data_IF_331985207413
#
_entry.id   IF_331985207413
#
_cell.length_a   1.000
_cell.length_b   1.000
_cell.length_c   1.000
_cell.angle_alpha   90.00
_cell.angle_beta   90.00
_cell.angle_gamma   90.00
#
_symmetry.space_group_name_H-M   'P 1'
#
loop_
_entity.id
_entity.type
_entity.pdbx_description
1 polymer ?
#
# COMPACT_ATOMS: atom_id res chain seq x y z
N UNK A 1 1.09 3.72 7.95
CA UNK A 1 1.75 4.42 7.17
C UNK A 1 2.24 4.58 5.82
N UNK A 2 1.89 5.73 4.92
CA UNK A 2 2.13 4.72 3.21
C UNK A 2 3.47 5.79 2.67
N UNK A 3 3.71 5.40 1.82
CA UNK A 3 4.58 6.14 1.08
C UNK A 3 4.58 6.34 -0.34
N UNK A 4 4.91 7.47 -0.88
CA UNK A 4 4.88 7.89 -2.14
C UNK A 4 6.14 8.24 -2.74
N UNK A 5 6.58 7.95 -3.85
CA UNK A 5 7.91 8.37 -4.27
C UNK A 5 8.18 9.66 -4.70
N UNK A 6 6.36 10.47 -5.35
CA UNK A 6 6.48 11.74 -5.60
C UNK A 6 5.22 12.36 -4.90
N UNK A 7 5.74 13.13 -4.02
CA UNK A 7 4.72 14.01 -3.40
C UNK A 7 4.34 15.33 -4.02
N UNK A 8 3.37 15.97 -4.60
CA UNK A 8 3.44 17.33 -5.46
C UNK A 8 3.78 18.35 -4.52
N UNK A 9 3.65 18.99 -3.36
CA UNK A 9 3.40 19.62 -2.12
C UNK A 9 3.43 19.12 -0.91
N UNK A 10 3.75 19.92 0.02
CA UNK A 10 3.74 19.46 1.29
C UNK A 10 2.46 20.19 1.93
N UNK A 11 2.07 19.61 2.70
CA UNK A 11 0.46 19.74 2.91
C UNK A 11 0.45 18.56 4.28
N UNK A 12 -0.11 19.33 5.43
CA UNK A 12 -0.65 18.59 6.15
C UNK A 12 -1.94 18.94 6.57
N UNK A 13 -3.26 18.20 6.73
CA UNK A 13 -4.80 18.11 6.87
C UNK A 13 -4.51 18.25 8.19
N UNK A 14 -5.71 18.74 9.11
CA UNK A 14 -6.68 18.21 10.27
C UNK A 14 -7.54 18.21 10.50
N UNK A 15 -8.20 17.13 10.95
CA UNK A 15 -9.65 16.60 10.53
C UNK A 15 -10.73 16.99 9.48
N UNK A 16 -10.30 16.89 8.40
CA UNK A 16 -10.73 17.71 6.98
C UNK A 16 -11.16 19.22 7.37
N UNK A 17 -10.91 19.98 8.17
CA UNK A 17 -11.16 21.30 8.77
C UNK A 17 -9.75 22.38 8.52
N UNK A 18 -9.16 22.36 8.45
CA UNK A 18 -7.82 23.43 8.25
C UNK A 18 -7.04 22.14 7.46
N UNK A 19 -6.30 23.32 6.55
CA UNK A 19 -5.09 22.10 5.60
C UNK A 19 -3.93 23.36 5.82
N UNK A 20 -2.39 22.51 6.09
CA UNK A 20 -1.37 23.75 6.50
C UNK A 20 -0.11 23.63 5.00
N UNK A 21 0.22 25.29 4.08
CA UNK A 21 1.18 24.87 3.10
C UNK A 21 2.35 24.83 3.60
N UNK A 22 3.41 24.30 3.75
CA UNK A 22 4.55 25.22 4.29
C UNK A 22 4.80 25.54 2.87
N UNK A 23 5.39 26.81 3.26
CA UNK A 23 5.80 27.74 1.78
C UNK A 23 7.64 27.60 1.98
N UNK A 24 8.37 26.41 1.23
CA UNK A 24 9.48 26.48 1.66
C UNK A 24 9.41 27.07 0.24
N UNK A 25 10.95 27.00 -0.07
CA UNK A 25 11.65 27.20 -1.23
C UNK A 25 11.24 26.02 -2.32
N UNK A 26 10.57 24.58 -1.82
CA UNK A 26 10.88 23.23 -2.85
C UNK A 26 9.22 23.51 -3.37
N UNK A 27 8.47 23.88 -2.09
CA UNK A 27 6.98 23.89 -2.07
C UNK A 27 6.54 24.93 -3.33
N UNK A 28 6.86 26.03 -3.32
CA UNK A 28 6.39 26.83 -3.88
C UNK A 28 6.51 27.31 -5.80
N UNK A 29 7.52 26.48 -6.09
CA UNK A 29 7.78 27.01 -7.50
C UNK A 29 8.33 28.66 -7.52
N UNK A 30 8.63 29.11 -6.20
CA UNK A 30 8.73 30.43 -6.18
C UNK A 30 10.17 30.74 -5.69
N UNK A 31 10.94 29.79 -7.07
CA UNK A 31 12.33 29.95 -6.79
C UNK A 31 12.73 30.87 -7.44
N UNK A 32 11.94 32.12 -7.97
CA UNK A 32 12.33 33.68 -8.24
C UNK A 32 11.90 34.84 -7.46
N UNK A 33 11.21 34.51 -6.23
CA UNK A 33 11.30 35.62 -5.17
C UNK A 33 11.83 35.38 -4.13
N UNK A 34 13.11 36.40 -4.63
CA UNK A 34 14.35 37.02 -3.71
C UNK A 34 13.55 37.13 -1.87
N UNK A 35 14.34 36.21 -1.00
CA UNK A 35 13.87 36.49 0.64
C UNK A 35 12.48 36.62 1.36
N UNK A 36 11.90 35.33 0.91
CA UNK A 36 10.88 34.97 2.48
C UNK A 36 11.98 34.90 3.59
N UNK A 37 12.10 36.28 4.71
CA UNK A 37 12.76 36.43 5.46
C UNK A 37 12.46 35.14 6.93
N UNK A 38 11.53 34.65 7.09
CA UNK A 38 11.02 33.71 7.84
C UNK A 38 10.25 32.70 7.13
N UNK A 39 10.32 31.97 8.19
CA UNK A 39 9.13 30.30 7.40
C UNK A 39 8.30 30.59 7.67
N UNK A 40 7.39 30.72 6.54
CA UNK A 40 6.04 31.17 6.15
C UNK A 40 4.91 30.03 5.98
N UNK A 41 3.43 29.84 6.25
CA UNK A 41 3.21 28.51 5.94
C UNK A 41 1.43 29.41 5.61
N UNK A 42 1.15 28.74 4.23
CA UNK A 42 -0.57 29.21 3.84
C UNK A 42 -1.42 27.78 4.79
N UNK A 43 -2.20 29.10 5.56
CA UNK A 43 -3.45 28.13 6.63
C UNK A 43 -4.80 28.90 5.73
N UNK A 44 -5.49 26.84 4.90
CA UNK A 44 -6.55 26.63 4.24
C UNK A 44 -7.32 26.54 5.40
N UNK A 45 -9.16 27.08 5.39
CA UNK A 45 -10.21 27.38 6.06
C UNK A 45 -10.81 26.62 5.30
N UNK A 46 -12.67 25.85 5.75
CA UNK A 46 -12.90 25.12 5.18
C UNK A 46 -13.93 25.93 3.73
N UNK A 47 -13.80 25.06 3.04
CA UNK A 47 -14.16 25.94 1.17
C UNK A 47 -14.06 24.88 0.46
N UNK A 48 -13.77 25.28 -0.93
CA UNK A 48 -13.39 24.52 -2.27
C UNK A 48 -12.11 24.25 -2.35
N UNK A 49 -11.42 25.38 -1.77
CA UNK A 49 -9.78 25.50 -1.91
C UNK A 49 -9.30 23.67 -1.04
N UNK A 50 -9.86 24.04 0.52
CA UNK A 50 -9.74 22.73 1.33
C UNK A 50 -10.02 21.36 0.91
N UNK A 51 -11.66 21.43 -0.11
CA UNK A 51 -11.72 20.23 -0.52
C UNK A 51 -10.98 19.92 -1.51
N UNK A 52 -10.59 20.21 -2.66
CA UNK A 52 -9.82 19.82 -3.45
C UNK A 52 -8.12 19.68 -2.70
N UNK A 53 -7.76 20.04 -2.21
CA UNK A 53 -6.54 19.41 -1.18
C UNK A 53 -6.70 18.24 -0.33
N UNK A 54 -8.07 17.99 0.18
CA UNK A 54 -7.96 16.88 0.91
C UNK A 54 -8.29 16.08 -0.24
N UNK A 55 -9.10 16.47 -1.55
CA UNK A 55 -9.08 14.89 -2.33
C UNK A 55 -8.12 14.71 -3.12
N UNK A 56 -6.44 15.77 -2.93
CA UNK A 56 -5.47 15.62 -3.84
C UNK A 56 -5.03 14.34 -2.86
N UNK A 57 -4.65 14.69 -1.48
CA UNK A 57 -4.38 14.11 -0.63
C UNK A 57 -4.83 12.68 -0.87
N UNK A 58 -6.22 12.09 -0.60
CA UNK A 58 -6.56 11.18 -0.88
C UNK A 58 -6.23 10.24 -1.82
N UNK A 59 -6.15 10.84 -2.93
CA UNK A 59 -5.99 10.05 -4.32
C UNK A 59 -4.49 9.53 -4.44
N UNK A 60 -3.45 10.37 -3.83
CA UNK A 60 -2.46 10.00 -3.82
C UNK A 60 -2.15 9.17 -2.48
N UNK A 61 -2.73 9.11 -1.21
CA UNK A 61 -2.96 8.30 -0.41
C UNK A 61 -3.30 6.85 -0.68
N UNK A 62 -4.18 6.63 -1.71
CA UNK A 62 -4.67 5.38 -2.30
C UNK A 62 -3.74 4.86 -3.06
N UNK A 63 -2.82 5.39 -4.00
CA UNK A 63 -2.46 4.81 -4.94
C UNK A 63 -0.84 4.46 -4.02
N UNK A 64 -0.30 5.22 -2.87
CA UNK A 64 0.54 5.24 -2.22
C UNK A 64 1.21 3.95 -1.87
N UNK A 65 2.06 2.98 -1.56
CA UNK A 65 2.42 1.85 -0.99
C UNK A 65 2.33 1.68 0.45
N UNK A 66 2.38 0.94 1.07
CA UNK A 66 2.39 0.46 2.55
C UNK A 66 3.29 0.69 2.97
N UNK A 67 3.82 1.32 4.03
CA UNK A 67 5.06 1.30 4.90
C UNK A 67 4.61 0.26 5.98
N UNK A 68 5.33 -0.69 5.87
CA UNK A 68 5.64 -1.75 7.23
C UNK A 68 6.99 -1.54 7.41
N UNK A 69 6.84 -0.40 9.22
CA UNK A 69 7.66 -0.39 9.86
C UNK A 69 7.88 -1.81 10.30
N UNK A 70 9.58 -1.97 10.26
CA UNK A 70 10.04 -3.41 10.82
C UNK A 70 10.23 -3.24 12.22
N UNK A 71 9.13 -2.83 12.84
CA UNK A 71 8.83 -3.01 14.33
C UNK A 71 8.32 -3.97 14.45
N UNK A 72 7.50 -4.67 13.65
CA UNK A 72 6.48 -6.09 14.13
C UNK A 72 7.76 -7.30 13.65
N UNK A 73 8.54 -7.08 12.99
CA UNK A 73 9.92 -8.05 12.75
C UNK A 73 9.73 -8.90 14.24
N UNK A 74 10.40 -8.10 15.19
CA UNK A 74 10.50 -8.91 16.68
C UNK A 74 9.47 -9.10 17.46
N UNK A 75 8.09 -8.78 17.27
CA UNK A 75 6.88 -9.16 17.62
C UNK A 75 6.86 -10.39 17.11
N UNK A 76 6.71 -10.44 15.47
CA UNK A 76 6.39 -11.97 15.38
C UNK A 76 7.77 -12.73 15.34
N UNK A 77 9.09 -12.57 16.46
CA UNK A 77 10.02 -13.94 16.90
C UNK A 77 9.40 -14.15 18.29
N UNK A 78 8.50 -13.81 18.96
CA UNK A 78 8.22 -13.69 20.49
C UNK A 78 7.17 -14.86 20.25
N UNK A 79 6.22 -15.06 19.04
CA UNK A 79 5.40 -16.71 19.25
C UNK A 79 5.81 -17.27 18.12
N UNK A 80 5.78 -18.86 18.69
CA UNK A 80 6.47 -19.58 18.14
C UNK A 80 5.57 -19.76 16.52
N UNK A 81 6.39 -20.47 15.95
CA UNK A 81 6.47 -21.21 14.43
C UNK A 81 4.93 -20.98 13.69
N UNK A 82 4.30 -19.74 13.59
CA UNK A 82 2.72 -19.56 12.79
C UNK A 82 3.27 -19.58 11.64
N UNK A 83 3.33 -20.60 10.86
CA UNK A 83 3.97 -20.73 9.62
C UNK A 83 2.78 -19.99 8.43
N UNK A 84 2.98 -18.28 8.40
CA UNK A 84 2.69 -18.22 7.06
C UNK A 84 2.49 -18.73 5.77
N UNK A 85 2.29 -18.03 4.78
CA UNK A 85 2.64 -18.23 3.36
C UNK A 85 3.90 -18.41 2.98
N UNK A 86 4.60 -19.64 2.20
CA UNK A 86 5.84 -19.80 1.68
C UNK A 86 6.62 -18.81 0.61
N UNK A 87 7.18 -18.61 0.33
CA UNK A 87 8.02 -17.44 -0.98
C UNK A 87 7.02 -18.09 -2.28
N UNK A 88 6.70 -19.67 -2.53
CA UNK A 88 6.29 -20.52 -3.52
C UNK A 88 4.88 -20.22 -3.23
N UNK A 89 4.23 -20.32 -2.26
CA UNK A 89 2.63 -19.58 -2.32
C UNK A 89 2.58 -18.35 -2.50
N UNK A 90 3.25 -17.37 -2.16
CA UNK A 90 3.26 -15.67 -2.41
C UNK A 90 3.32 -15.69 -4.14
N UNK A 91 4.48 -16.56 -4.62
CA UNK A 91 4.56 -16.35 -6.27
C UNK A 91 3.29 -16.92 -6.83
N UNK A 92 2.66 -17.96 -6.89
CA UNK A 92 1.20 -19.09 -6.96
C UNK A 92 0.24 -17.69 -6.77
N UNK A 93 0.32 -17.15 -5.72
CA UNK A 93 -0.95 -15.85 -5.41
C UNK A 93 -0.96 -14.91 -6.09
N UNK A 94 0.41 -14.46 -6.62
CA UNK A 94 0.70 -13.31 -7.26
C UNK A 94 0.70 -13.46 -8.70
N UNK A 95 0.05 -15.01 -9.37
CA UNK A 95 0.08 -14.77 -10.77
C UNK A 95 -1.48 -15.29 -10.74
N UNK A 96 -2.43 -15.82 -9.79
CA UNK A 96 -3.83 -16.45 -9.57
C UNK A 96 -3.84 -14.73 -9.26
N UNK A 97 -3.74 -13.36 -9.16
CA UNK A 97 -3.96 -11.94 -9.14
C UNK A 97 -4.02 -11.31 -9.95
N UNK A 98 -2.82 -11.49 -11.13
CA UNK A 98 -2.70 -11.42 -12.17
C UNK A 98 -3.93 -12.36 -13.15
N UNK A 99 -5.01 -13.12 -13.01
CA UNK A 99 -5.82 -13.58 -13.64
C UNK A 99 -5.57 -14.89 -14.49
N UNK A 100 -4.60 -15.26 -13.76
CA UNK A 100 -4.09 -16.61 -14.51
C UNK A 100 -5.09 -17.71 -13.82
N UNK A 101 -4.86 -18.50 -14.79
CA UNK A 101 -5.42 -19.94 -14.47
C UNK A 101 -4.57 -21.27 -13.64
N UNK A 102 -4.97 -21.68 -12.40
CA UNK A 102 -3.88 -22.79 -12.01
C UNK A 102 -3.27 -23.66 -13.16
N UNK A 103 -3.73 -24.03 -14.46
CA UNK A 103 -2.73 -24.65 -15.63
C UNK A 103 -1.80 -23.53 -15.69
N UNK A 104 -1.96 -22.49 -16.39
CA UNK A 104 -1.56 -21.16 -16.55
C UNK A 104 0.07 -20.63 -15.61
N UNK A 105 0.05 -21.25 -14.13
CA UNK A 105 0.62 -21.06 -12.91
C UNK A 105 1.42 -21.88 -13.33
N UNK A 106 1.15 -23.58 -13.17
CA UNK A 106 1.76 -24.66 -13.04
C UNK A 106 2.80 -24.68 -13.93
N UNK A 107 2.16 -24.24 -15.39
CA UNK A 107 3.56 -23.82 -16.51
C UNK A 107 4.43 -23.17 -16.01
N UNK A 108 4.12 -21.81 -15.83
CA UNK A 108 4.88 -20.49 -15.58
C UNK A 108 5.97 -21.11 -14.63
N UNK A 109 5.13 -21.80 -13.05
CA UNK A 109 6.57 -22.17 -12.20
C UNK A 109 7.07 -23.24 -12.42
N UNK A 110 7.27 -24.25 -13.68
CA UNK A 110 7.25 -26.06 -13.44
C UNK A 110 6.51 -26.56 -12.69
N UNK A 111 5.41 -26.38 -12.28
CA UNK A 111 5.13 -27.59 -10.78
C UNK A 111 3.76 -28.07 -11.72
N UNK A 112 3.27 -29.21 -10.98
CA UNK A 112 2.15 -29.74 -11.36
C UNK A 112 1.20 -28.87 -11.11
N UNK A 113 -0.44 -29.41 -11.72
CA UNK A 113 -1.64 -28.53 -10.89
C UNK A 113 -1.63 -29.02 -9.83
N UNK A 114 -2.30 -30.32 -9.85
CA UNK A 114 -2.08 -30.67 -8.36
C UNK A 114 -1.21 -29.78 -7.06
N UNK A 115 0.23 -29.59 -7.44
CA UNK A 115 0.69 -28.74 -6.23
C UNK A 115 0.21 -27.23 -6.21
N UNK A 116 -0.30 -26.72 -7.58
CA UNK A 116 -1.12 -25.15 -7.27
C UNK A 116 -2.16 -25.21 -6.60
N UNK A 117 -2.97 -26.14 -7.34
CA UNK A 117 -3.96 -26.23 -6.65
C UNK A 117 -4.10 -26.97 -4.73
N UNK A 118 -2.84 -27.60 -4.18
CA UNK A 118 -3.11 -27.84 -3.03
C UNK A 118 -2.48 -26.88 -2.30
N UNK A 119 -1.56 -26.09 -3.23
CA UNK A 119 -0.85 -24.61 -1.83
C UNK A 119 -2.32 -24.14 -1.86
N UNK A 120 -3.25 -23.80 -2.80
CA UNK A 120 -3.74 -22.93 -2.91
C UNK A 120 -5.27 -23.04 -1.94
N UNK A 121 -5.74 -24.48 -1.83
CA UNK A 121 -6.44 -25.15 -0.67
C UNK A 121 -5.46 -24.60 0.62
N UNK A 122 -4.19 -24.79 1.18
CA UNK A 122 -3.43 -24.35 1.90
C UNK A 122 -3.60 -22.65 2.47
N UNK A 123 -3.20 -21.95 1.34
CA UNK A 123 -3.50 -20.42 1.56
C UNK A 123 -4.97 -20.30 2.13
N UNK A 124 -6.15 -20.70 1.56
CA UNK A 124 -6.95 -20.36 2.15
C UNK A 124 -7.93 -21.29 3.50
N UNK A 125 -7.18 -21.81 3.34
CA UNK A 125 -6.87 -22.66 5.57
C UNK A 125 -6.20 -21.73 6.10
N UNK A 126 -5.09 -21.36 5.36
CA UNK A 126 -4.09 -20.07 6.38
C UNK A 126 -5.04 -19.13 6.26
N UNK A 127 -5.62 -18.03 5.74
CA UNK A 127 -6.19 -17.28 5.69
C UNK A 127 -8.07 -17.63 6.25
N UNK A 128 -8.35 -18.14 6.48
CA UNK A 128 -9.47 -18.74 7.26
C UNK A 128 -10.87 -18.36 6.34
N UNK A 129 -10.44 -18.70 4.90
CA UNK A 129 -11.46 -18.24 3.72
C UNK A 129 -11.64 -20.18 3.26
N UNK A 130 -13.60 -19.49 2.44
CA UNK A 130 -13.41 -21.00 1.41
C UNK A 130 -13.77 -20.74 0.09
N UNK A 131 -13.39 -19.68 -0.49
CA UNK A 131 -13.56 -19.08 -2.14
C UNK A 131 -12.17 -18.61 -2.37
N UNK A 132 -11.80 -18.35 -3.39
CA UNK A 132 -10.73 -17.89 -3.95
C UNK A 132 -10.77 -16.56 -3.88
N UNK A 133 -12.19 -15.63 -4.14
CA UNK A 133 -12.41 -14.29 -4.47
C UNK A 133 -11.80 -14.08 -3.19
N UNK A 134 -12.12 -14.30 -1.97
CA UNK A 134 -11.94 -13.89 -0.65
C UNK A 134 -10.65 -14.17 -0.31
N UNK A 135 -9.81 -14.91 -0.79
CA UNK A 135 -8.61 -15.32 -0.86
C UNK A 135 -7.74 -13.97 -1.19
N UNK A 136 -8.41 -13.84 -2.55
CA UNK A 136 -7.53 -12.81 -2.45
C UNK A 136 -7.65 -11.18 -2.11
N UNK A 137 -9.02 -11.02 -1.65
CA UNK A 137 -9.12 -9.89 -0.80
C UNK A 137 -8.61 -10.01 0.50
N UNK A 138 -8.32 -11.23 0.81
CA UNK A 138 -7.62 -11.17 2.17
C UNK A 138 -5.56 -11.03 1.62
N UNK A 139 -5.50 -11.76 0.83
CA UNK A 139 -4.19 -11.48 0.13
C UNK A 139 -3.65 -9.93 0.18
N UNK A 140 -4.95 -9.25 -0.68
CA UNK A 140 -4.39 -7.74 -0.61
C UNK A 140 -4.68 -6.94 0.51
N UNK A 141 -5.42 -7.66 1.68
CA UNK A 141 -5.57 -6.90 3.28
C UNK A 141 -4.46 -6.99 3.98
N UNK A 142 -3.91 -8.16 3.77
CA UNK A 142 -2.81 -8.43 4.69
C UNK A 142 -1.25 -8.34 3.22
N UNK A 143 -0.68 -8.07 2.77
CA UNK A 143 0.07 -7.83 1.98
C UNK A 143 0.41 -9.24 1.28
N UNK A 144 0.05 -10.26 1.28
CA UNK A 144 0.46 -11.66 0.77
C UNK A 144 0.94 -11.17 -0.93
N UNK A 145 0.35 -10.51 -1.23
CA UNK A 145 0.90 -10.39 -2.82
C UNK A 145 1.46 -9.06 -2.62
N UNK A 146 3.04 -9.69 -3.98
CA UNK A 146 3.86 -8.58 -4.16
C UNK A 146 3.49 -8.29 -5.17
N UNK A 147 3.37 -6.75 -5.39
CA UNK A 147 3.32 -5.99 -6.73
C UNK A 147 1.99 -5.37 -6.88
N UNK A 148 2.34 -4.00 -6.33
CA UNK A 148 2.14 -2.37 -6.55
C UNK A 148 2.86 -1.55 -5.89
#
# INVERSE_FOLDING_TARGET
MRVSERIPAELVIADRAVALLPLTPRTAGLAALPELPEPAALVVHPGPLLASLVNLFEDIWNEALPLRVCADAARRAADGPAAGPDALDLAVLSLLMDGLTDASVAKQLGLGLRTVQRRVKRLMGLAGVTTRLQLGWHAAAHGWTTGR
#
